data_IF_967759368172
#
_entry.id   IF_967759368172
#
_cell.length_a   1.000
_cell.length_b   1.000
_cell.length_c   1.000
_cell.angle_alpha   90.00
_cell.angle_beta   90.00
_cell.angle_gamma   90.00
#
_symmetry.space_group_name_H-M   'P 1'
#
loop_
_entity.id
_entity.type
_entity.pdbx_description
1 polymer ?
#
# COMPACT_ATOMS: atom_id res chain seq x y z
N UNK A 1 9.35 3.45 8.55
CA UNK A 1 8.69 4.58 7.96
C UNK A 1 7.49 3.72 6.69
N UNK A 2 6.57 4.20 7.21
CA UNK A 2 5.13 3.68 5.85
C UNK A 2 4.63 4.70 4.77
N UNK A 3 4.15 4.30 3.60
CA UNK A 3 3.54 4.65 2.55
C UNK A 3 2.62 4.57 1.90
N UNK A 4 1.47 4.37 1.25
CA UNK A 4 0.67 4.08 0.44
C UNK A 4 1.33 4.25 -1.40
N UNK A 5 1.19 3.66 -2.04
CA UNK A 5 1.21 3.90 -3.43
C UNK A 5 0.36 3.22 -5.10
N UNK A 6 -0.28 3.61 -5.40
CA UNK A 6 -0.63 3.35 -6.70
C UNK A 6 -0.28 2.27 -7.28
N UNK A 7 -1.24 0.80 -7.14
CA UNK A 7 -0.58 -0.15 -8.02
C UNK A 7 0.03 -0.32 -9.31
N UNK A 8 0.64 -0.30 -9.52
CA UNK A 8 1.37 -1.24 -11.12
C UNK A 8 0.64 -1.91 -11.71
N UNK A 9 0.09 -2.69 -11.32
CA UNK A 9 -0.97 -3.70 -11.75
C UNK A 9 -2.44 -3.40 -12.01
N UNK A 10 -2.53 -2.61 -11.81
CA UNK A 10 -3.95 -1.99 -11.57
C UNK A 10 -4.25 -1.62 -12.94
N UNK A 11 -5.27 -0.69 -13.92
CA UNK A 11 -5.58 0.04 -14.66
C UNK A 11 -5.35 1.24 -15.20
N UNK A 12 -4.63 1.77 -15.59
CA UNK A 12 -4.99 3.21 -15.29
C UNK A 12 -4.06 4.29 -17.13
N UNK A 13 -4.63 5.31 -16.86
CA UNK A 13 -4.01 6.18 -17.84
C UNK A 13 -2.68 6.90 -17.77
N UNK A 14 -1.99 6.66 -16.72
CA UNK A 14 -1.06 7.26 -16.62
C UNK A 14 0.93 6.11 -15.77
N UNK A 15 0.58 5.03 -16.49
CA UNK A 15 1.25 4.22 -16.06
C UNK A 15 3.05 4.50 -15.89
N UNK A 16 3.36 5.19 -16.74
CA UNK A 16 4.69 5.52 -16.52
C UNK A 16 5.09 6.70 -15.08
N UNK A 17 4.11 7.28 -15.09
CA UNK A 17 4.22 8.07 -13.87
C UNK A 17 3.98 7.16 -12.60
N UNK A 18 3.34 6.31 -12.11
CA UNK A 18 2.93 5.15 -11.87
C UNK A 18 4.51 4.64 -11.33
N UNK A 19 5.15 4.14 -12.05
CA UNK A 19 6.50 3.44 -12.24
C UNK A 19 7.64 4.11 -11.91
N UNK A 20 7.34 5.78 -12.23
CA UNK A 20 8.89 6.45 -12.03
C UNK A 20 8.45 6.69 -10.21
N UNK A 21 7.32 6.49 -10.27
CA UNK A 21 6.93 7.03 -8.27
C UNK A 21 7.45 5.84 -7.31
N UNK A 22 7.15 4.17 -7.77
CA UNK A 22 7.94 3.10 -7.44
C UNK A 22 9.38 3.18 -7.51
N UNK A 23 10.04 3.48 -8.33
CA UNK A 23 11.44 3.12 -8.72
C UNK A 23 12.41 4.24 -7.55
N UNK A 24 11.17 5.94 -7.91
CA UNK A 24 11.79 7.07 -6.67
C UNK A 24 11.72 6.35 -5.23
N UNK A 25 10.50 5.44 -4.82
CA UNK A 25 10.80 5.24 -3.37
C UNK A 25 11.32 3.68 -3.27
N UNK A 26 11.66 3.39 -4.35
CA UNK A 26 12.77 1.46 -4.11
C UNK A 26 14.15 2.55 -3.76
N UNK A 27 14.31 3.61 -4.51
CA UNK A 27 16.06 3.97 -5.09
C UNK A 27 16.00 4.66 -3.57
N UNK A 28 14.75 5.51 -2.60
CA UNK A 28 15.04 5.37 -1.62
C UNK A 28 14.55 4.70 0.10
N UNK A 29 15.18 3.05 -0.30
CA UNK A 29 15.50 1.85 0.72
C UNK A 29 14.13 1.62 0.57
N UNK A 30 12.58 1.68 0.61
CA UNK A 30 11.12 1.25 0.76
C UNK A 30 11.26 0.05 -0.24
N UNK A 31 10.77 -0.83 0.35
CA UNK A 31 10.34 -2.02 0.18
C UNK A 31 8.71 -2.28 0.11
N UNK A 32 8.39 -3.28 -0.69
CA UNK A 32 6.64 -3.77 -0.45
C UNK A 32 6.68 -4.72 0.33
N UNK A 33 5.85 -4.57 1.16
CA UNK A 33 4.71 -5.46 2.25
C UNK A 33 4.39 -6.30 1.93
N UNK A 34 4.52 -6.74 0.10
CA UNK A 34 3.11 -7.65 -0.20
C UNK A 34 1.81 -7.74 0.01
N UNK A 35 1.27 -6.65 0.76
CA UNK A 35 0.07 -6.43 1.01
C UNK A 35 -0.45 -5.00 0.66
N UNK A 36 -1.63 -4.67 0.21
CA UNK A 36 -2.25 -3.79 -0.39
C UNK A 36 -3.86 -3.11 0.58
N UNK A 37 -3.81 -2.04 0.95
CA UNK A 37 -4.34 -1.27 1.24
C UNK A 37 -5.99 -0.93 0.60
N UNK A 38 -7.02 -1.49 0.77
CA UNK A 38 -8.29 -1.12 -0.35
C UNK A 38 -9.05 -0.02 0.62
N UNK A 39 -9.81 1.09 0.04
CA UNK A 39 -10.83 1.56 0.45
C UNK A 39 -11.39 2.47 -0.88
N UNK A 40 -12.80 2.66 -0.76
CA UNK A 40 -13.63 3.22 -1.78
C UNK A 40 -13.50 2.95 -3.26
N UNK A 41 -13.02 1.74 -3.74
CA UNK A 41 -12.65 0.93 -4.89
C UNK A 41 -11.44 1.53 -4.58
N UNK A 42 -10.40 1.88 -4.26
CA UNK A 42 -8.94 2.46 -4.52
C UNK A 42 -8.32 1.28 -3.82
N UNK A 43 -6.91 0.94 -4.66
CA UNK A 43 -5.93 -0.01 -3.93
C UNK A 43 -4.82 0.30 -4.34
N UNK A 44 -4.13 0.49 -3.07
CA UNK A 44 -3.00 0.54 -3.09
C UNK A 44 -1.75 -0.02 -2.61
N UNK A 45 -0.36 -0.33 -3.14
CA UNK A 45 0.77 -0.85 -2.50
C UNK A 45 1.17 -0.52 -1.17
N UNK A 46 1.34 -1.01 0.17
CA UNK A 46 1.89 -1.00 0.93
C UNK A 46 3.45 -0.61 0.86
N UNK A 47 4.34 0.19 1.06
CA UNK A 47 5.33 0.37 0.94
C UNK A 47 5.77 0.93 2.22
N UNK A 48 6.90 -0.32 2.85
CA UNK A 48 7.59 0.29 4.20
C UNK A 48 9.36 0.57 3.68
N UNK A 49 10.16 1.54 4.54
CA UNK A 49 11.28 1.49 4.78
C UNK A 49 11.58 1.28 6.51
N UNK A 50 12.71 0.25 6.87
CA UNK A 50 12.81 -0.34 8.27
C UNK A 50 13.30 -2.06 7.92
N UNK A 51 13.28 -2.57 9.16
CA UNK A 51 13.57 -3.33 9.75
C UNK A 51 12.43 -4.43 9.45
N UNK A 52 11.20 -4.11 9.65
CA UNK A 52 10.15 -5.07 8.89
C UNK A 52 8.91 -4.23 8.91
N UNK A 53 7.58 -4.56 8.44
CA UNK A 53 6.47 -4.26 8.46
C UNK A 53 5.59 -5.31 9.35
N UNK A 54 5.39 -3.99 10.44
CA UNK A 54 4.12 -4.49 11.48
C UNK A 54 2.84 -4.02 11.21
N UNK A 55 1.82 -5.13 10.43
CA UNK A 55 0.34 -5.00 9.92
C UNK A 55 -0.21 -4.39 11.16
N UNK A 56 -0.06 -4.70 11.97
CA UNK A 56 -1.01 -5.09 13.42
C UNK A 56 -1.15 -3.40 13.90
N UNK A 57 0.07 -2.80 13.83
CA UNK A 57 0.32 -1.32 14.44
C UNK A 57 -0.43 -0.49 13.10
N UNK A 58 -0.14 -0.91 11.67
CA UNK A 58 -0.86 -0.13 11.03
C UNK A 58 -2.35 -0.29 11.24
N UNK A 59 -3.06 -1.49 11.00
CA UNK A 59 -4.29 -1.96 11.29
C UNK A 59 -4.95 -0.79 12.71
N UNK A 60 -3.85 -0.49 13.65
CA UNK A 60 -4.63 -0.06 14.74
C UNK A 60 -4.21 1.59 13.94
N UNK A 61 -3.43 1.49 13.63
CA UNK A 61 -3.56 3.21 12.94
C UNK A 61 -5.40 3.78 12.34
N UNK A 62 -5.33 2.54 11.57
CA UNK A 62 -6.98 2.39 10.37
C UNK A 62 -8.34 2.97 11.62
N UNK A 63 -8.17 2.03 12.64
CA UNK A 63 -9.06 1.80 13.32
C UNK A 63 -9.36 3.22 14.31
N UNK A 64 -8.25 3.62 14.34
CA UNK A 64 -7.89 4.85 15.32
C UNK A 64 -9.20 6.51 14.32
N UNK A 65 -8.61 6.14 13.01
CA UNK A 65 -9.04 6.97 12.11
C UNK A 65 -10.26 6.67 12.18
N UNK A 66 -11.18 5.51 11.89
CA UNK A 66 -12.61 5.27 11.45
C UNK A 66 -13.13 5.74 13.35
N UNK A 67 -12.33 6.01 14.46
CA UNK A 67 -13.00 6.42 15.59
C UNK A 67 -13.79 7.71 15.21
N UNK A 68 -13.04 8.55 14.45
CA UNK A 68 -13.12 9.67 14.16
C UNK A 68 -14.32 10.17 13.04
N UNK A 69 -13.80 9.30 11.89
CA UNK A 69 -14.97 8.99 10.74
C UNK A 69 -15.13 7.77 10.41
N UNK A 70 -16.38 6.79 10.23
CA UNK A 70 -16.24 5.80 9.91
C UNK A 70 -16.24 6.06 8.31
N UNK A 71 -15.53 4.88 8.03
CA UNK A 71 -15.21 4.27 6.32
C UNK A 71 -14.87 2.80 6.37
N UNK A 72 -14.94 2.13 5.41
CA UNK A 72 -14.16 0.83 5.14
C UNK A 72 -13.21 0.70 4.40
N UNK A 73 -12.38 0.01 5.03
CA UNK A 73 -11.19 -0.55 4.49
C UNK A 73 -10.87 -2.21 5.02
N UNK A 74 -9.81 -3.01 3.93
CA UNK A 74 -9.19 -3.72 3.71
C UNK A 74 -8.03 -4.01 3.51
N UNK A 75 -6.75 -4.85 4.36
CA UNK A 75 -5.47 -4.86 3.91
C UNK A 75 -5.76 -6.77 3.18
N UNK A 76 -4.76 -6.75 1.82
CA UNK A 76 -4.97 -7.94 1.14
C UNK A 76 -4.05 -7.84 1.04
N UNK A 77 -3.08 -9.33 1.01
CA UNK A 77 -1.86 -9.87 0.68
C UNK A 77 -1.85 -10.38 -0.99
N UNK A 78 -0.80 -9.97 -1.35
CA UNK A 78 -0.23 -10.54 -2.65
C UNK A 78 -0.42 -11.66 -2.30
N UNK A 79 -0.88 -12.64 -3.59
CA UNK A 79 -0.97 -14.23 -3.75
C UNK A 79 0.41 -15.01 -4.54
N UNK A 80 1.05 -15.75 -3.89
CA UNK A 80 2.15 -16.73 -5.03
C UNK A 80 1.23 -17.15 -6.20
N UNK A 81 0.72 -16.97 -6.44
CA UNK A 81 0.35 -17.60 -7.52
C UNK A 81 -0.29 -17.11 -8.71
N UNK A 82 0.23 -15.59 -8.63
CA UNK A 82 -0.07 -14.68 -9.92
C UNK A 82 1.37 -14.52 -10.59
N UNK A 83 1.70 -15.53 -10.86
CA UNK A 83 3.24 -15.65 -11.48
C UNK A 83 3.01 -16.67 -13.03
#
# INVERSE_FOLDING_TARGET
MLLEIERLDEPCDNPEQRQARWDFYQRKGFRSANAFLEYDDLSFEILYRGESFDENAYRDIFRRLQEEHYFDFEIKHRRFSDY
#
